data_IF_385420426327
#
_entry.id   IF_385420426327
#
_cell.length_a   1.000
_cell.length_b   1.000
_cell.length_c   1.000
_cell.angle_alpha   90.00
_cell.angle_beta   90.00
_cell.angle_gamma   90.00
#
_symmetry.space_group_name_H-M   'P 1'
#
loop_
_entity.id
_entity.type
_entity.pdbx_description
1 polymer ?
#
# COMPACT_ATOMS: atom_id res chain seq x y z
N UNK A 1 43.93 -1.96 -64.65
CA UNK A 1 44.20 -2.79 -64.11
C UNK A 1 43.34 -1.81 -62.38
N UNK A 2 41.97 -2.12 -62.35
CA UNK A 2 41.30 -1.12 -61.50
C UNK A 2 39.88 -2.20 -60.55
N UNK A 3 40.32 -2.86 -59.42
CA UNK A 3 39.54 -3.24 -58.87
C UNK A 3 38.37 -2.71 -58.53
N UNK A 4 36.78 -3.29 -58.44
CA UNK A 4 35.57 -2.77 -58.55
C UNK A 4 35.22 -2.42 -56.75
N UNK A 5 34.99 -1.61 -56.45
CA UNK A 5 34.73 -1.47 -55.05
C UNK A 5 33.07 -0.86 -55.09
N UNK A 6 32.97 -1.96 -55.64
CA UNK A 6 31.31 -2.04 -55.78
C UNK A 6 30.22 -2.75 -54.55
N UNK A 7 31.38 -3.98 -53.92
CA UNK A 7 30.79 -5.07 -53.02
C UNK A 7 30.81 -4.93 -51.36
N UNK A 8 30.85 -3.84 -50.95
CA UNK A 8 31.55 -3.61 -49.83
C UNK A 8 29.95 -2.81 -49.26
N UNK A 9 29.33 -1.97 -49.76
CA UNK A 9 28.17 -1.53 -49.77
C UNK A 9 26.81 -2.18 -49.37
N UNK A 10 26.44 -3.09 -50.39
CA UNK A 10 25.07 -4.17 -49.95
C UNK A 10 25.50 -4.65 -48.98
N UNK A 11 26.17 -5.33 -48.54
CA UNK A 11 26.40 -5.72 -46.96
C UNK A 11 25.95 -5.38 -45.61
N UNK A 12 26.43 -4.25 -45.56
CA UNK A 12 26.26 -2.65 -44.76
C UNK A 12 24.60 -2.80 -44.40
N UNK A 13 23.90 -2.79 -45.55
CA UNK A 13 22.39 -2.40 -45.43
C UNK A 13 21.88 -3.51 -45.19
N UNK A 14 22.10 -5.03 -45.15
CA UNK A 14 21.41 -5.71 -44.59
C UNK A 14 21.39 -6.24 -42.80
N UNK A 15 22.72 -5.66 -42.70
CA UNK A 15 22.80 -5.89 -40.95
C UNK A 15 22.45 -4.69 -40.10
N UNK A 16 22.05 -3.68 -40.80
CA UNK A 16 21.16 -2.63 -40.32
C UNK A 16 19.73 -2.93 -40.11
N UNK A 17 19.03 -2.79 -41.37
CA UNK A 17 17.97 -4.14 -41.60
C UNK A 17 17.34 -4.73 -40.08
N UNK A 18 17.98 -5.75 -39.62
CA UNK A 18 18.01 -6.42 -38.35
C UNK A 18 18.13 -6.18 -37.24
N UNK A 19 19.14 -5.29 -37.04
CA UNK A 19 19.14 -4.25 -35.98
C UNK A 19 17.91 -3.45 -35.39
N UNK A 20 16.89 -2.90 -36.33
CA UNK A 20 16.05 -2.59 -36.01
C UNK A 20 14.76 -2.78 -36.44
N UNK A 21 14.83 -4.06 -36.48
CA UNK A 21 13.55 -5.28 -35.86
C UNK A 21 13.35 -5.82 -34.65
N UNK A 22 14.56 -5.71 -34.01
CA UNK A 22 15.00 -5.83 -32.55
C UNK A 22 14.84 -4.85 -31.42
N UNK A 23 14.72 -3.52 -31.95
CA UNK A 23 14.23 -2.66 -31.36
C UNK A 23 12.84 -2.00 -30.47
N UNK A 24 11.99 -2.67 -31.74
CA UNK A 24 10.55 -2.59 -31.76
C UNK A 24 9.50 -3.15 -30.81
N UNK A 25 9.62 -3.93 -30.32
CA UNK A 25 8.97 -4.69 -29.07
C UNK A 25 8.91 -3.55 -27.63
N UNK A 26 8.17 -2.40 -27.77
CA UNK A 26 7.64 -1.47 -27.11
C UNK A 26 6.86 -2.47 -25.92
N UNK A 27 7.37 -2.95 -25.06
CA UNK A 27 6.14 -3.50 -23.95
C UNK A 27 5.51 -2.37 -23.75
N UNK A 28 4.65 -2.60 -24.26
CA UNK A 28 3.43 -2.10 -23.56
C UNK A 28 2.68 -2.50 -22.23
N UNK A 29 3.27 -2.39 -21.18
CA UNK A 29 3.57 -2.86 -20.17
C UNK A 29 1.58 -2.44 -19.66
N UNK A 30 1.47 -3.46 -20.07
CA UNK A 30 -0.47 -3.75 -19.73
C UNK A 30 -0.44 -3.69 -18.39
N UNK A 31 -1.64 -2.49 -17.58
CA UNK A 31 -1.46 -1.66 -16.30
C UNK A 31 -2.44 -3.57 -15.91
N UNK A 32 -1.72 -4.26 -14.91
CA UNK A 32 -2.59 -5.36 -14.47
C UNK A 32 -3.97 -5.07 -13.14
N UNK A 33 -4.30 -6.20 -13.65
CA UNK A 33 -5.37 -5.82 -12.62
C UNK A 33 -5.68 -6.62 -11.59
N UNK A 34 -5.96 -6.04 -10.40
CA UNK A 34 -6.35 -6.60 -8.98
C UNK A 34 -7.57 -6.68 -8.73
N UNK A 35 -7.88 -8.02 -8.34
CA UNK A 35 -9.44 -8.34 -7.86
C UNK A 35 -10.22 -9.34 -6.89
N UNK A 36 -10.73 -8.84 -6.18
CA UNK A 36 -10.99 -9.37 -5.26
C UNK A 36 -11.67 -9.07 -3.91
N UNK A 37 -11.21 -9.48 -2.63
CA UNK A 37 -12.09 -9.20 -1.81
C UNK A 37 -11.54 -8.38 -0.34
N UNK A 38 -11.58 -7.53 0.63
CA UNK A 38 -10.84 -6.91 1.29
C UNK A 38 -11.44 -7.16 2.32
N UNK A 39 -10.77 -7.45 3.65
CA UNK A 39 -11.14 -7.70 4.65
C UNK A 39 -9.99 -7.01 5.94
N UNK A 40 -10.20 -6.58 7.32
CA UNK A 40 -9.52 -5.67 8.26
C UNK A 40 -9.87 -6.34 9.78
N UNK A 41 -8.79 -6.47 10.07
CA UNK A 41 -8.53 -7.05 11.49
C UNK A 41 -7.93 -6.23 12.59
N UNK A 42 -8.49 -5.43 13.40
CA UNK A 42 -8.16 -5.00 14.36
C UNK A 42 -7.06 -5.69 15.46
N UNK A 43 -5.81 -4.77 15.80
CA UNK A 43 -5.14 -5.63 17.34
C UNK A 43 -5.39 -4.91 18.21
N UNK A 44 -4.59 -4.99 19.49
CA UNK A 44 -4.23 -4.73 20.48
C UNK A 44 -3.21 -3.11 20.53
N UNK A 45 -3.57 -2.32 21.18
CA UNK A 45 -2.80 -0.78 21.38
C UNK A 45 -1.16 -1.23 21.19
N UNK A 46 -0.39 -0.94 21.18
CA UNK A 46 1.28 -1.60 21.58
C UNK A 46 1.35 -0.99 22.83
N UNK A 47 0.73 0.21 23.37
CA UNK A 47 1.47 0.62 24.46
C UNK A 47 -0.14 0.92 25.65
N UNK A 48 -1.02 -0.16 25.73
CA UNK A 48 -2.50 0.52 26.69
C UNK A 48 -1.33 1.07 28.14
N UNK A 49 -2.44 1.97 28.55
CA UNK A 49 -2.27 1.69 30.12
C UNK A 49 -2.67 0.57 30.82
N UNK A 50 -2.50 -0.12 32.07
CA UNK A 50 -2.85 -1.18 32.84
C UNK A 50 -4.30 -0.94 33.12
N UNK A 51 -4.59 0.41 32.76
CA UNK A 51 -6.28 0.83 33.42
C UNK A 51 -7.03 0.73 32.00
N UNK A 52 -6.81 0.82 30.74
CA UNK A 52 -6.70 0.77 29.49
C UNK A 52 -8.19 -0.32 29.79
N UNK A 53 -9.41 -0.13 29.30
CA UNK A 53 -10.72 -1.03 28.70
C UNK A 53 -10.49 -1.17 26.95
N UNK A 54 -10.05 -2.22 26.96
CA UNK A 54 -9.71 -2.53 25.44
C UNK A 54 -10.58 -3.84 25.15
N UNK A 55 -11.41 -3.77 24.31
CA UNK A 55 -12.47 -5.02 23.88
C UNK A 55 -12.34 -4.95 21.83
N UNK A 56 -11.92 -6.41 21.29
CA UNK A 56 -11.63 -6.86 19.67
C UNK A 56 -13.11 -7.33 19.64
N UNK A 57 -14.08 -6.94 19.14
CA UNK A 57 -15.06 -8.13 18.38
C UNK A 57 -15.59 -8.27 16.92
N UNK A 58 -15.81 -8.93 16.44
CA UNK A 58 -16.11 -9.61 15.26
C UNK A 58 -18.01 -8.54 15.17
N UNK A 59 -18.04 -7.63 13.65
CA UNK A 59 -19.48 -7.05 13.81
C UNK A 59 -19.81 -7.03 12.01
N UNK A 60 -20.93 -7.19 11.55
CA UNK A 60 -21.49 -7.21 10.67
C UNK A 60 -21.14 -8.01 9.59
N UNK A 61 -20.80 -9.71 10.29
CA UNK A 61 -19.70 -10.54 9.82
C UNK A 61 -17.97 -10.33 8.93
N UNK A 62 -17.65 -9.48 9.88
CA UNK A 62 -16.28 -9.16 9.93
C UNK A 62 -15.49 -10.30 11.07
N UNK A 63 -14.45 -10.45 10.75
CA UNK A 63 -13.70 -11.21 11.83
C UNK A 63 -12.78 -9.69 12.98
N UNK A 64 -13.12 -9.67 14.08
CA UNK A 64 -11.86 -9.23 14.50
C UNK A 64 -12.20 -7.62 13.94
N UNK A 65 -12.93 -7.26 13.18
CA UNK A 65 -13.22 -5.70 12.80
C UNK A 65 -13.42 -4.36 12.86
N UNK A 66 -13.84 -4.56 14.77
CA UNK A 66 -14.04 -3.78 15.53
C UNK A 66 -13.35 -3.75 16.90
N UNK A 67 -12.37 -2.86 17.41
CA UNK A 67 -11.83 -2.16 18.68
C UNK A 67 -12.82 -1.31 18.99
N UNK A 68 -12.87 -1.62 19.71
CA UNK A 68 -13.71 -1.12 21.50
C UNK A 68 -12.86 -0.61 22.16
N UNK A 69 -12.97 0.85 23.22
CA UNK A 69 -12.10 1.01 24.06
C UNK A 69 -12.59 2.46 24.93
N UNK A 70 -12.33 1.94 26.00
CA UNK A 70 -12.56 3.02 27.12
C UNK A 70 -14.27 2.82 27.87
N UNK A 71 -14.76 3.08 29.25
CA UNK A 71 -15.51 2.91 29.87
C UNK A 71 -16.08 4.36 29.63
N UNK A 72 -17.45 3.81 29.01
CA UNK A 72 -18.11 5.10 28.69
C UNK A 72 -19.04 5.78 30.11
N UNK A 73 -18.97 7.17 29.96
CA UNK A 73 -19.75 8.04 31.01
C UNK A 73 -21.19 7.25 30.97
N UNK A 74 -22.02 7.25 31.70
CA UNK A 74 -23.30 7.68 31.99
C UNK A 74 -23.82 7.98 31.01
N UNK A 75 -24.84 7.43 29.79
CA UNK A 75 -25.86 7.71 28.71
C UNK A 75 -24.92 7.91 27.55
N UNK A 76 -23.22 7.64 27.72
CA UNK A 76 -22.36 7.41 26.68
C UNK A 76 -22.12 6.23 25.79
N UNK A 77 -21.67 6.13 24.63
CA UNK A 77 -20.84 5.05 24.33
C UNK A 77 -19.40 4.71 24.44
N UNK A 78 -18.63 3.72 24.68
CA UNK A 78 -17.48 3.81 24.36
C UNK A 78 -16.79 4.06 23.14
N UNK A 79 -15.64 4.35 23.09
CA UNK A 79 -14.60 4.90 21.76
C UNK A 79 -14.56 3.86 20.58
N UNK A 80 -14.96 3.50 19.65
CA UNK A 80 -14.70 2.65 18.70
C UNK A 80 -14.50 2.64 17.07
N UNK A 81 -13.51 1.68 17.04
CA UNK A 81 -13.32 2.13 15.34
C UNK A 81 -13.47 0.27 14.70
N UNK A 82 -14.22 0.65 13.51
CA UNK A 82 -14.52 -0.83 13.06
C UNK A 82 -14.31 -0.51 11.25
N UNK A 83 -13.47 -1.69 11.22
CA UNK A 83 -13.39 -1.80 9.43
C UNK A 83 -14.20 -2.92 8.58
N UNK A 84 -15.24 -2.54 8.01
CA UNK A 84 -15.61 -3.02 6.71
C UNK A 84 -15.32 -3.67 5.41
N UNK A 85 -14.60 -4.59 5.60
CA UNK A 85 -14.39 -4.97 3.95
C UNK A 85 -15.34 -5.10 2.95
N UNK A 86 -14.91 -5.10 1.52
CA UNK A 86 -15.43 -5.23 0.48
C UNK A 86 -14.67 -5.87 -0.76
N UNK A 87 -16.18 -6.22 -1.74
CA UNK A 87 -15.37 -6.22 -2.99
C UNK A 87 -14.60 -5.54 -3.97
N UNK A 88 -13.31 -5.45 -4.76
CA UNK A 88 -12.67 -4.68 -5.50
C UNK A 88 -12.33 -4.92 -6.86
N UNK A 89 -11.88 -4.08 -7.20
CA UNK A 89 -11.12 -4.22 -8.95
C UNK A 89 -10.55 -3.14 -9.50
N UNK A 90 -9.59 -3.03 -9.18
CA UNK A 90 -8.59 -1.70 -9.76
C UNK A 90 -7.45 -2.41 -10.85
N UNK A 91 -6.55 -1.29 -11.37
CA UNK A 91 -5.67 -1.42 -11.67
C UNK A 91 -4.49 -1.15 -10.71
N UNK A 92 -3.15 -1.70 -10.97
CA UNK A 92 -1.93 -1.04 -10.25
C UNK A 92 -1.83 0.49 -10.68
N UNK A 93 -1.57 1.23 -9.38
CA UNK A 93 -1.08 2.31 -9.23
C UNK A 93 -2.72 3.24 -9.30
N UNK A 94 -3.70 2.58 -9.42
CA UNK A 94 -4.84 3.91 -9.43
C UNK A 94 -5.44 3.49 -8.11
N UNK A 95 -6.30 4.47 -7.57
CA UNK A 95 -7.14 4.36 -6.40
C UNK A 95 -8.14 3.48 -6.12
N UNK A 96 -8.44 3.12 -5.11
CA UNK A 96 -9.90 1.79 -4.91
C UNK A 96 -9.84 1.60 -3.80
N UNK A 97 -11.08 1.32 -3.29
CA UNK A 97 -12.09 1.65 -1.95
C UNK A 97 -11.92 0.34 -1.62
N UNK A 98 -11.36 0.18 -0.52
CA UNK A 98 -10.79 -1.02 0.36
C UNK A 98 -11.76 -1.23 1.19
N UNK A 99 -12.40 -0.65 1.41
CA UNK A 99 -13.44 -0.92 2.67
C UNK A 99 -14.15 0.76 3.56
N UNK A 100 -15.19 0.57 4.17
CA UNK A 100 -15.57 1.40 5.26
C UNK A 100 -15.14 1.43 6.44
N UNK A 101 -14.33 2.27 6.65
CA UNK A 101 -14.00 3.06 8.06
C UNK A 101 -15.46 3.34 9.06
N UNK A 102 -15.57 2.98 10.44
CA UNK A 102 -16.48 3.95 11.26
C UNK A 102 -15.73 3.82 12.07
N UNK A 103 -15.87 5.70 12.64
CA UNK A 103 -15.31 5.97 13.98
C UNK A 103 -16.14 6.32 14.69
N UNK A 104 -16.66 5.34 15.86
CA UNK A 104 -17.49 5.67 16.80
C UNK A 104 -16.63 7.04 17.85
N UNK A 105 -16.52 8.50 17.73
CA UNK A 105 -16.07 8.86 19.38
C UNK A 105 -17.09 9.06 20.22
N UNK A 106 -16.87 8.30 21.38
CA UNK A 106 -17.69 8.42 22.38
C UNK A 106 -17.20 9.19 23.77
N UNK A 107 -18.32 8.98 24.80
CA UNK A 107 -17.09 9.82 26.18
C UNK A 107 -16.97 8.99 26.97
N UNK A 108 -15.70 9.22 27.51
CA UNK A 108 -15.23 7.74 28.44
C UNK A 108 -14.37 8.52 29.51
N UNK A 109 -14.15 7.68 30.19
CA UNK A 109 -13.41 8.31 31.67
C UNK A 109 -11.66 8.12 31.14
N UNK A 110 -10.89 9.20 31.18
CA UNK A 110 -9.35 9.25 30.58
C UNK A 110 -8.96 8.07 31.32
N UNK A 111 -8.92 7.46 32.58
CA UNK A 111 -8.01 6.15 32.92
C UNK A 111 -8.21 5.31 32.27
N UNK A 112 -9.27 5.32 31.67
CA UNK A 112 -9.95 4.12 31.40
C UNK A 112 -9.50 4.00 29.63
N UNK A 113 -9.15 5.43 28.77
CA UNK A 113 -8.57 5.15 27.47
C UNK A 113 -7.37 5.13 27.13
N UNK A 114 -6.80 4.91 25.78
CA UNK A 114 -5.38 4.63 26.04
C UNK A 114 -5.10 5.80 24.38
N UNK A 115 -3.89 6.14 24.49
CA UNK A 115 -3.06 7.54 23.27
C UNK A 115 -2.53 5.98 22.80
N UNK A 116 -1.98 6.51 21.32
CA UNK A 116 -1.07 6.54 20.45
C UNK A 116 -1.49 5.25 19.56
N UNK A 117 -0.26 4.21 19.39
CA UNK A 117 -0.19 3.51 18.10
C UNK A 117 -1.62 1.92 18.27
N UNK A 118 -1.92 1.52 17.18
CA UNK A 118 -2.09 0.61 17.07
C UNK A 118 -3.01 0.12 15.92
N UNK A 119 -2.31 -1.45 15.97
CA UNK A 119 -2.38 -2.11 14.20
C UNK A 119 -3.99 -2.03 13.96
N UNK A 120 -4.01 -2.13 12.43
CA UNK A 120 -5.12 -2.50 11.55
C UNK A 120 -4.17 -3.35 10.42
N UNK A 121 -4.58 -4.65 10.33
CA UNK A 121 -4.06 -5.95 9.47
C UNK A 121 -5.05 -5.51 8.27
N UNK A 122 -4.84 -5.73 7.08
CA UNK A 122 -5.80 -5.46 5.51
C UNK A 122 -5.41 -6.98 5.45
N UNK A 123 -6.95 -7.71 4.77
CA UNK A 123 -6.48 -9.19 4.12
C UNK A 123 -6.86 -8.87 2.74
N UNK A 124 -6.40 -9.34 1.54
CA UNK A 124 -6.79 -9.29 0.24
C UNK A 124 -6.95 -10.57 0.56
N UNK A 125 -8.04 -11.04 -0.79
CA UNK A 125 -8.33 -12.02 -1.24
C UNK A 125 -8.49 -11.88 -2.68
N UNK A 126 -7.02 -12.18 -3.58
CA UNK A 126 -7.20 -11.68 -4.17
C UNK A 126 -7.76 -13.24 -5.84
N UNK A 127 -8.41 -12.79 -6.53
CA UNK A 127 -9.48 -13.72 -7.39
C UNK A 127 -8.92 -13.27 -8.74
N UNK A 128 -8.35 -11.99 -9.24
CA UNK A 128 -7.43 -11.66 -10.32
C UNK A 128 -5.90 -10.88 -9.90
N UNK A 129 -5.02 -10.97 -10.12
CA UNK A 129 -4.89 -12.09 -12.03
C UNK A 129 -4.82 -13.25 -11.36
N UNK A 130 -4.38 -13.62 -10.36
CA UNK A 130 -4.33 -14.97 -9.79
C UNK A 130 -5.04 -15.08 -7.97
N UNK A 131 -5.63 -16.42 -8.04
CA UNK A 131 -5.81 -16.48 -6.05
C UNK A 131 -5.00 -16.60 -5.20
N UNK A 132 -4.74 -15.68 -4.17
CA UNK A 132 -3.81 -16.02 -3.52
C UNK A 132 -4.97 -14.71 -2.14
N UNK A 133 -4.09 -14.75 -1.00
CA UNK A 133 -4.40 -14.49 0.19
C UNK A 133 -2.89 -13.53 0.91
N UNK A 134 -3.35 -12.13 0.96
CA UNK A 134 -1.82 -11.39 1.06
C UNK A 134 -2.16 -10.27 2.39
N UNK A 135 -1.91 -10.17 3.25
CA UNK A 135 -1.74 -9.24 4.29
C UNK A 135 -0.68 -8.35 4.66
N UNK A 136 -1.70 -7.24 5.06
CA UNK A 136 -0.98 -5.96 4.95
C UNK A 136 -1.59 -5.31 6.91
N UNK A 137 0.17 -4.92 7.00
CA UNK A 137 -0.17 -4.32 8.75
C UNK A 137 -0.13 -2.73 8.27
N UNK A 138 -0.75 -2.19 9.09
CA UNK A 138 -0.84 -0.22 9.34
C UNK A 138 -0.76 -0.07 10.35
N UNK A 139 0.08 0.95 11.04
CA UNK A 139 -0.64 1.44 11.87
C UNK A 139 -1.36 2.84 12.40
N UNK A 140 -2.25 2.93 12.78
CA UNK A 140 -3.18 3.99 13.44
C UNK A 140 -2.78 4.83 14.64
N UNK A 141 -3.19 5.75 15.18
CA UNK A 141 -2.54 7.00 15.88
C UNK A 141 -3.94 7.26 16.67
N UNK A 142 -4.30 7.08 17.88
CA UNK A 142 -5.27 7.81 18.67
C UNK A 142 -4.46 8.85 19.39
N UNK A 143 -5.11 10.14 19.26
CA UNK A 143 -4.96 10.95 20.63
C UNK A 143 -6.29 11.63 21.02
N UNK A 144 -6.64 11.23 22.36
CA UNK A 144 -7.98 11.64 22.82
C UNK A 144 -7.74 12.97 23.40
N UNK A 145 -8.81 13.94 23.39
CA UNK A 145 -9.12 15.07 23.43
C UNK A 145 -9.69 15.14 24.09
N UNK A 146 -9.33 15.89 25.82
CA UNK A 146 -10.80 16.61 26.60
C UNK A 146 -12.08 17.43 26.55
N UNK A 147 -12.22 17.16 26.77
CA UNK A 147 -14.35 17.12 26.46
C UNK A 147 -14.34 18.57 27.82
N UNK A 148 -13.41 20.00 27.33
CA UNK A 148 -13.49 21.34 28.10
C UNK A 148 -14.09 22.01 28.01
N UNK A 149 -14.42 21.70 26.02
CA UNK A 149 -14.96 23.36 25.74
C UNK A 149 -16.80 23.19 25.60
N UNK A 150 -17.32 21.77 25.47
CA UNK A 150 -18.15 21.79 25.24
C UNK A 150 -18.74 21.95 23.95
N UNK A 151 -17.68 22.04 23.03
CA UNK A 151 -18.32 22.07 21.31
C UNK A 151 -17.64 20.81 20.74
N UNK A 152 -18.57 20.01 20.39
CA UNK A 152 -18.23 18.39 20.05
C UNK A 152 -16.99 18.61 18.77
N UNK A 153 -16.89 19.46 18.27
CA UNK A 153 -15.75 19.41 17.45
C UNK A 153 -14.64 19.47 17.59
N UNK A 154 -14.40 20.64 19.07
CA UNK A 154 -13.00 21.12 19.31
C UNK A 154 -12.35 19.95 20.51
N UNK A 155 -13.57 19.49 20.78
CA UNK A 155 -13.56 18.18 21.57
C UNK A 155 -13.53 16.67 20.99
N UNK A 156 -13.53 17.11 19.45
CA UNK A 156 -13.07 15.56 19.05
C UNK A 156 -11.51 15.44 18.86
N UNK A 157 -11.57 13.72 19.52
CA UNK A 157 -10.25 13.10 19.02
C UNK A 157 -9.99 12.65 17.58
N UNK A 158 -8.93 12.88 17.66
CA UNK A 158 -8.24 12.41 16.53
C UNK A 158 -7.47 11.02 16.04
N UNK A 159 -8.17 10.61 14.84
CA UNK A 159 -7.70 9.75 14.08
C UNK A 159 -6.59 9.66 12.83
N UNK A 160 -5.51 9.13 13.00
CA UNK A 160 -4.49 9.05 11.96
C UNK A 160 -3.61 8.11 11.56
N UNK A 161 -3.17 8.09 10.53
CA UNK A 161 -1.83 6.99 10.20
C UNK A 161 -0.65 7.10 10.65
N UNK A 162 0.10 6.51 11.57
CA UNK A 162 1.28 6.25 12.43
C UNK A 162 2.55 6.28 11.29
N UNK A 163 2.34 5.56 10.00
CA UNK A 163 3.60 5.80 9.41
C UNK A 163 3.18 6.19 7.61
N UNK A 164 2.44 7.14 7.71
CA UNK A 164 1.90 7.90 5.64
C UNK A 164 1.72 6.48 5.08
N UNK A 165 0.72 5.62 5.86
CA UNK A 165 0.14 4.93 4.87
C UNK A 165 0.88 4.15 4.27
N UNK A 166 2.12 3.56 4.64
CA UNK A 166 2.68 2.35 3.41
C UNK A 166 3.20 1.35 4.02
N UNK A 167 2.65 0.07 3.73
CA UNK A 167 2.62 -1.47 4.30
C UNK A 167 4.42 -1.56 3.87
N UNK A 168 5.09 -2.28 5.09
CA UNK A 168 6.10 -2.75 4.32
C UNK A 168 5.85 -4.50 3.85
N UNK A 169 5.00 -4.73 3.70
CA UNK A 169 4.40 -6.06 3.31
C UNK A 169 4.41 -6.02 1.54
N UNK A 170 5.08 -6.46 1.40
CA UNK A 170 5.32 -6.91 -0.31
C UNK A 170 4.70 -8.23 -0.80
N UNK A 171 3.98 -8.37 -2.33
CA UNK A 171 3.76 -10.17 -2.61
C UNK A 171 4.60 -9.72 -3.71
N UNK A 172 4.69 -11.15 -5.03
CA UNK A 172 5.44 -11.18 -6.03
C UNK A 172 3.94 -11.76 -7.05
N UNK A 173 4.03 -10.89 -8.09
CA UNK A 173 3.63 -11.14 -9.08
C UNK A 173 4.25 -11.03 -11.03
N UNK A 174 4.49 -12.46 -11.50
CA UNK A 174 5.24 -12.16 -12.30
C UNK A 174 6.32 -11.64 -12.46
N UNK A 175 7.15 -11.57 -11.60
CA UNK A 175 8.66 -11.29 -11.25
C UNK A 175 8.42 -9.39 -10.98
N UNK A 176 7.19 -9.41 -10.12
CA UNK A 176 7.05 -8.18 -9.99
C UNK A 176 6.33 -7.63 -8.77
N UNK A 177 7.28 -7.18 -7.49
CA UNK A 177 7.04 -7.29 -6.44
C UNK A 177 5.79 -5.69 -6.65
N UNK A 178 4.96 -5.97 -5.31
CA UNK A 178 3.66 -5.40 -5.32
C UNK A 178 3.38 -4.50 -3.40
N UNK A 179 3.26 -3.53 -3.14
CA UNK A 179 2.65 -3.26 -1.85
C UNK A 179 1.17 -2.65 -1.89
N UNK A 180 0.39 -2.45 -0.98
CA UNK A 180 -0.43 -1.80 0.19
C UNK A 180 0.06 -0.33 0.49
N UNK A 181 -0.37 0.84 -0.53
CA UNK A 181 -0.31 1.93 0.17
C UNK A 181 -1.94 2.58 0.28
N UNK A 182 -1.98 2.76 1.87
CA UNK A 182 -3.02 3.61 1.98
C UNK A 182 -3.01 4.92 1.93
N UNK A 183 -4.33 5.31 0.83
CA UNK A 183 -3.69 6.51 0.40
C UNK A 183 -5.09 8.05 1.20
N UNK A 184 -6.04 7.45 1.75
CA UNK A 184 -6.74 8.10 3.20
C UNK A 184 -8.33 7.89 2.90
N UNK A 185 -8.94 8.49 3.34
CA UNK A 185 -10.87 8.58 3.63
C UNK A 185 -11.52 9.42 2.60
N UNK A 186 -12.60 9.30 2.14
CA UNK A 186 -13.49 10.07 1.37
C UNK A 186 -14.61 9.32 1.61
N UNK A 187 -15.34 10.46 1.98
CA UNK A 187 -17.13 10.49 1.85
C UNK A 187 -17.81 10.58 0.44
N UNK A 188 -16.85 11.21 -0.63
CA UNK A 188 -17.54 11.38 -1.92
C UNK A 188 -16.83 10.50 -2.94
N UNK A 189 -16.66 9.08 -3.34
CA UNK A 189 -16.35 8.49 -3.92
C UNK A 189 -14.81 8.51 -4.35
N UNK A 190 -13.90 8.77 -3.34
CA UNK A 190 -12.61 8.86 -3.80
C UNK A 190 -12.25 10.33 -4.76
N UNK A 191 -12.98 11.26 -4.90
CA UNK A 191 -12.37 12.58 -5.46
C UNK A 191 -11.93 13.44 -4.35
N UNK A 192 -12.37 13.23 -3.28
CA UNK A 192 -11.02 13.75 -2.11
C UNK A 192 -10.81 13.11 -1.31
N UNK A 193 -9.51 13.26 -1.28
CA UNK A 193 -8.92 12.19 -0.19
C UNK A 193 -8.33 12.82 0.99
N UNK A 194 -8.60 12.50 2.26
CA UNK A 194 -8.12 13.01 3.10
C UNK A 194 -7.29 12.53 4.23
N UNK A 195 -6.11 12.38 4.77
CA UNK A 195 -5.30 12.06 5.93
C UNK A 195 -5.72 11.58 6.99
N UNK A 196 -6.84 12.23 7.69
CA UNK A 196 -6.98 12.42 8.88
C UNK A 196 -8.47 11.80 8.81
N UNK A 197 -9.39 11.23 9.93
CA UNK A 197 -10.84 10.68 10.19
C UNK A 197 -11.18 11.36 11.23
N UNK A 198 -11.69 12.46 11.80
CA UNK A 198 -12.13 12.82 12.76
C UNK A 198 -13.60 12.55 13.00
N UNK A 199 -13.84 12.51 14.26
CA UNK A 199 -15.28 12.27 14.27
C UNK A 199 -15.69 13.20 15.52
N UNK A 200 -16.89 14.02 15.55
CA UNK A 200 -17.26 14.57 16.71
C UNK A 200 -17.86 14.02 18.03
N UNK A 201 -17.55 14.29 19.18
CA UNK A 201 -17.45 13.81 20.47
C UNK A 201 -18.46 13.41 20.78
N UNK A 202 -18.98 12.29 20.69
CA UNK A 202 -20.49 11.60 21.24
C UNK A 202 -21.66 10.92 19.78
N UNK A 203 -20.31 11.29 19.07
CA UNK A 203 -21.23 10.90 17.46
C UNK A 203 -19.75 9.52 16.24
N UNK A 204 -20.58 9.27 15.48
CA UNK A 204 -19.78 8.28 14.80
C UNK A 204 -19.75 8.90 13.25
N UNK A 205 -18.77 9.14 12.24
CA UNK A 205 -18.29 9.23 11.72
C UNK A 205 -18.35 7.92 10.46
N UNK A 206 -18.48 7.82 9.24
CA UNK A 206 -18.00 6.83 8.64
C UNK A 206 -17.36 7.76 7.13
N UNK A 207 -16.47 6.72 6.82
CA UNK A 207 -15.77 7.38 5.38
C UNK A 207 -14.77 6.35 4.62
N UNK A 208 -15.03 5.73 3.35
CA UNK A 208 -14.29 4.74 2.78
C UNK A 208 -12.74 4.71 2.88
N UNK A 209 -12.05 3.67 3.64
CA UNK A 209 -10.83 4.31 3.29
C UNK A 209 -9.99 3.20 1.99
N UNK A 210 -8.98 4.56 0.96
CA UNK A 210 -8.78 4.46 -0.39
C UNK A 210 -7.54 3.85 -0.34
N UNK A 211 -6.98 3.10 -1.09
CA UNK A 211 -5.53 2.44 -1.20
C UNK A 211 -5.08 2.08 -2.54
N UNK A 212 -4.16 2.18 -2.51
CA UNK A 212 -3.69 2.04 -4.11
C UNK A 212 -2.48 0.65 -3.94
N UNK A 213 -2.30 -0.17 -4.98
CA UNK A 213 -1.47 -1.35 -5.33
C UNK A 213 -0.10 -0.70 -5.98
N UNK A 214 0.72 -0.69 -5.96
CA UNK A 214 1.54 0.03 -6.24
C UNK A 214 3.31 -0.98 -6.12
N UNK A 215 4.00 -0.95 -7.54
CA UNK A 215 5.37 -1.62 -8.00
C UNK A 215 6.05 -1.03 -6.53
N UNK A 216 6.47 -2.29 -5.40
CA UNK A 216 7.41 -2.42 -4.49
C UNK A 216 8.44 -1.78 -5.25
N UNK A 217 9.44 -0.60 -4.42
CA UNK A 217 10.62 -0.01 -5.10
C UNK A 217 11.71 -1.12 -4.82
N UNK A 218 12.42 -1.43 -6.63
CA UNK A 218 13.35 -2.01 -6.27
C UNK A 218 15.02 -1.73 -6.03
N UNK A 219 15.45 -2.48 -4.96
CA UNK A 219 16.77 -1.77 -4.73
C UNK A 219 17.72 -1.36 -6.05
N UNK A 220 18.06 -0.32 -5.92
CA UNK A 220 19.29 -0.01 -7.28
C UNK A 220 20.07 -0.90 -7.59
N UNK A 221 20.26 -1.85 -7.85
CA UNK A 221 21.44 -2.69 -8.05
C UNK A 221 22.39 -1.88 -8.65
N UNK A 222 23.67 -1.62 -8.21
CA UNK A 222 24.80 -0.64 -8.45
C UNK A 222 25.58 -2.05 -9.26
N UNK A 223 26.02 -1.65 -10.57
CA UNK A 223 26.54 -2.75 -11.34
C UNK A 223 27.69 -2.45 -10.67
N UNK A 224 28.12 -4.02 -10.55
CA UNK A 224 29.61 -3.99 -9.90
C UNK A 224 30.96 -3.24 -11.15
N UNK A 225 31.47 -2.87 -10.54
CA UNK A 225 32.88 -1.99 -12.04
C UNK A 225 33.70 -3.84 -12.19
N UNK A 226 33.34 -4.76 -11.08
CA UNK A 226 34.06 -5.77 -12.05
C UNK A 226 33.98 -6.66 -13.20
N UNK A 227 32.19 -6.39 -13.81
CA UNK A 227 31.76 -7.26 -14.51
C UNK A 227 31.79 -6.49 -15.94
N UNK A 228 32.68 -5.26 -16.40
CA UNK A 228 32.95 -4.74 -17.29
C UNK A 228 34.47 -4.79 -17.87
N UNK A 229 35.37 -4.85 -16.70
CA UNK A 229 36.51 -5.23 -17.11
C UNK A 229 36.71 -6.77 -17.73
N UNK A 230 36.01 -7.20 -17.25
CA UNK A 230 36.40 -8.94 -17.76
C UNK A 230 36.03 -8.94 -19.01
N UNK A 231 34.96 -8.57 -20.16
CA UNK A 231 34.76 -8.46 -20.93
C UNK A 231 35.55 -7.52 -22.51
N UNK A 232 36.46 -6.82 -21.64
CA UNK A 232 37.27 -6.16 -22.45
C UNK A 232 38.68 -7.00 -22.64
N UNK A 233 39.29 -7.52 -21.47
CA UNK A 233 40.41 -8.53 -21.66
C UNK A 233 40.34 -9.75 -22.31
N UNK A 234 39.03 -10.30 -22.82
CA UNK A 234 38.95 -11.62 -23.62
C UNK A 234 39.03 -11.01 -24.28
N UNK A 235 38.44 -10.31 -24.97
CA UNK A 235 38.72 -9.16 -26.51
C UNK A 235 40.12 -8.99 -27.25
N UNK A 236 40.94 -8.61 -26.33
CA UNK A 236 42.35 -8.20 -26.31
C UNK A 236 43.00 -9.65 -26.52
N UNK A 237 42.77 -10.72 -25.94
CA UNK A 237 43.39 -12.22 -25.95
C UNK A 237 43.51 -12.91 -27.41
N UNK A 238 42.04 -13.01 -27.81
CA UNK A 238 41.49 -13.05 -29.24
C UNK A 238 42.05 -12.46 -30.51
N UNK A 239 42.28 -11.11 -29.86
CA UNK A 239 42.70 -10.32 -31.01
C UNK A 239 44.48 -10.75 -31.06
N UNK A 240 45.21 -10.60 -29.85
CA UNK A 240 46.66 -10.71 -29.96
C UNK A 240 47.05 -12.31 -30.33
N UNK A 241 46.13 -13.19 -30.51
CA UNK A 241 46.37 -14.79 -30.53
C UNK A 241 46.65 -14.76 -32.78
N UNK A 242 45.63 -14.09 -33.20
CA UNK A 242 45.64 -14.36 -34.81
C UNK A 242 46.57 -13.76 -35.50
N UNK A 243 47.93 -13.23 -35.04
CA UNK A 243 48.71 -12.32 -35.33
C UNK A 243 50.15 -13.29 -35.08
N UNK A 244 49.92 -14.61 -34.50
CA UNK A 244 51.18 -15.37 -34.53
C UNK A 244 51.05 -16.58 -35.27
#
# INVERSE_FOLDING_TARGET
>A
MKLQLGNRVQLCKLFLAIAAVLLGLENRAQAINFAGTTSGEWGVPLTPSPTSAISITSHNGGTNNRLTWGIASPDKFPSYVQFDGRNFSTSANSLFNLGTLSYGNGSTYTYSNFDGDFPLTIGLSLTLPFANEETFNFLFNILNTPNNTGNPILDGDRLRFSTAGVSSQIFNYQGNDYTLKLMGFSTNGGKTILSEFNSPEGSVAKASLYGQMIPAEKPVTVPDPAGTVGVSLLGIYFAVRRRS
#
